data_IF_674645050966
#
_entry.id   IF_674645050966
#
_cell.length_a   1.000
_cell.length_b   1.000
_cell.length_c   1.000
_cell.angle_alpha   90.00
_cell.angle_beta   90.00
_cell.angle_gamma   90.00
#
_symmetry.space_group_name_H-M   'P 1'
#
loop_
_entity.id
_entity.type
_entity.pdbx_description
1 polymer ?
#
# COMPACT_ATOMS: atom_id res chain seq x y z
N UNK A 1 -9.37 -25.10 25.50
CA UNK A 1 -9.59 -24.58 24.40
C UNK A 1 -8.36 -23.49 24.25
N UNK A 2 -7.48 -22.86 22.96
CA UNK A 2 -7.14 -21.87 22.80
C UNK A 2 -7.70 -21.40 21.91
N UNK A 3 -8.04 -19.68 22.18
CA UNK A 3 -8.94 -18.91 21.34
C UNK A 3 -7.99 -17.61 21.29
N UNK A 4 -9.16 -16.18 21.20
CA UNK A 4 -8.47 -15.08 21.30
C UNK A 4 -9.70 -14.36 22.14
N UNK A 5 -8.67 -13.02 22.93
CA UNK A 5 -9.47 -12.34 23.41
C UNK A 5 -9.01 -10.70 23.14
N UNK A 6 -9.87 -9.83 23.13
CA UNK A 6 -9.42 -8.34 23.39
C UNK A 6 -9.82 -7.87 24.72
N UNK A 7 -9.06 -6.97 25.14
CA UNK A 7 -9.19 -5.95 25.63
C UNK A 7 -9.34 -4.63 25.87
N UNK A 8 -9.29 -3.79 26.51
CA UNK A 8 -9.35 -2.24 26.85
C UNK A 8 -7.47 -1.89 26.97
N UNK A 9 -6.76 -0.80 26.71
CA UNK A 9 -5.63 -0.70 26.71
C UNK A 9 -4.54 -0.77 28.01
N UNK A 10 -5.91 -0.92 29.18
CA UNK A 10 -5.33 -1.30 30.95
C UNK A 10 -5.65 -2.41 31.29
N UNK A 11 -5.85 -3.44 30.24
CA UNK A 11 -6.26 -5.19 30.71
C UNK A 11 -7.54 -4.63 30.97
N UNK A 12 -8.58 -3.85 31.37
CA UNK A 12 -9.91 -4.03 31.53
C UNK A 12 -10.94 -5.00 30.34
N UNK A 13 -11.88 -5.62 30.57
CA UNK A 13 -13.04 -5.74 29.58
C UNK A 13 -14.55 -5.47 30.31
N UNK A 14 -15.32 -5.05 29.98
CA UNK A 14 -16.66 -4.85 30.91
C UNK A 14 -16.15 -4.50 32.54
N UNK A 15 -15.06 -3.56 32.55
CA UNK A 15 -14.92 -3.21 34.27
C UNK A 15 -13.74 -4.43 35.02
N UNK A 16 -13.91 -5.63 34.29
CA UNK A 16 -13.17 -6.84 35.45
C UNK A 16 -11.86 -6.30 34.60
N UNK A 17 -10.94 -6.91 35.47
CA UNK A 17 -9.40 -6.72 35.19
C UNK A 17 -8.63 -8.00 35.02
N UNK A 18 -8.01 -8.07 34.18
CA UNK A 18 -7.44 -9.25 33.60
C UNK A 18 -5.48 -9.07 33.46
N UNK A 19 -5.00 -9.72 34.31
CA UNK A 19 -3.46 -10.09 33.94
C UNK A 19 -3.08 -11.20 33.37
N UNK A 20 -2.15 -11.01 32.45
CA UNK A 20 -1.44 -12.39 31.59
C UNK A 20 -0.67 -13.34 32.36
N UNK A 21 -0.87 -14.70 32.75
CA UNK A 21 -0.24 -16.13 33.14
C UNK A 21 -1.54 -16.46 34.22
N UNK A 22 -2.71 -15.47 34.51
CA UNK A 22 -4.06 -16.03 35.46
C UNK A 22 -4.99 -16.23 34.64
N UNK A 23 -5.30 -16.96 36.11
CA UNK A 23 -6.78 -18.08 35.51
C UNK A 23 -7.91 -17.42 35.97
N UNK A 24 -9.24 -17.47 35.46
CA UNK A 24 -10.40 -16.78 36.21
C UNK A 24 -10.88 -17.56 36.16
N UNK A 25 -12.45 -18.14 37.03
CA UNK A 25 -13.37 -18.55 37.47
C UNK A 25 -14.60 -18.16 37.58
N UNK A 26 -15.85 -18.25 37.14
CA UNK A 26 -17.13 -18.17 38.02
C UNK A 26 -17.87 -18.96 37.79
N UNK A 27 -18.58 -19.24 38.82
CA UNK A 27 -19.19 -20.30 38.92
C UNK A 27 -20.50 -20.16 38.72
N UNK A 28 -20.74 -20.05 37.35
CA UNK A 28 -21.78 -19.79 36.32
C UNK A 28 -21.95 -20.88 35.54
N UNK A 29 -23.35 -21.50 34.77
CA UNK A 29 -23.13 -22.24 33.44
C UNK A 29 -22.88 -21.15 32.41
N UNK A 30 -22.29 -21.17 31.43
CA UNK A 30 -21.85 -20.25 30.58
C UNK A 30 -23.21 -20.32 29.64
N UNK A 31 -23.21 -18.60 29.13
CA UNK A 31 -23.90 -18.37 27.95
C UNK A 31 -23.87 -17.10 27.39
N UNK A 32 -23.68 -17.32 25.70
CA UNK A 32 -23.30 -16.46 25.25
C UNK A 32 -24.24 -15.08 25.33
N UNK A 33 -23.43 -14.09 25.13
CA UNK A 33 -24.08 -12.68 25.74
C UNK A 33 -24.64 -12.19 26.50
N UNK A 34 -24.45 -13.48 27.52
CA UNK A 34 -25.28 -13.04 29.40
C UNK A 34 -24.19 -13.08 29.86
N UNK A 35 -23.52 -14.64 30.46
CA UNK A 35 -22.78 -14.89 31.57
C UNK A 35 -21.57 -15.69 30.70
N UNK A 36 -20.44 -15.56 31.88
CA UNK A 36 -19.20 -15.86 31.59
C UNK A 36 -18.02 -15.23 30.94
N UNK A 37 -16.97 -15.47 30.84
CA UNK A 37 -16.06 -15.22 30.21
C UNK A 37 -15.99 -15.20 28.51
N UNK A 38 -16.00 -14.26 27.89
CA UNK A 38 -16.27 -14.45 26.20
C UNK A 38 -14.84 -13.95 25.47
N UNK A 39 -15.01 -14.59 24.67
CA UNK A 39 -14.04 -15.24 23.88
C UNK A 39 -13.96 -15.22 22.28
N UNK A 40 -13.55 -15.40 21.15
CA UNK A 40 -13.22 -16.13 19.78
C UNK A 40 -11.86 -16.82 19.67
N UNK A 41 -12.78 -18.25 18.51
CA UNK A 41 -12.36 -18.69 18.18
C UNK A 41 -10.80 -18.35 16.86
N UNK A 42 -11.34 -17.24 16.61
CA UNK A 42 -10.78 -16.61 15.42
C UNK A 42 -10.37 -15.45 15.61
N UNK A 43 -8.96 -14.71 16.14
CA UNK A 43 -8.75 -13.40 16.29
C UNK A 43 -9.35 -12.21 15.59
N UNK A 44 -9.82 -12.40 13.70
CA UNK A 44 -10.42 -11.59 13.50
C UNK A 44 -11.73 -11.23 14.08
N UNK A 45 -12.53 -12.05 14.74
CA UNK A 45 -13.76 -12.12 14.99
C UNK A 45 -14.17 -11.30 16.16
N UNK A 46 -12.61 -11.09 16.47
CA UNK A 46 -12.29 -10.27 18.34
C UNK A 46 -13.22 -8.74 17.55
N UNK A 47 -12.82 -8.50 16.67
CA UNK A 47 -12.58 -7.33 16.17
C UNK A 47 -14.58 -6.70 15.66
N UNK A 48 -15.39 -7.86 15.62
CA UNK A 48 -16.87 -7.60 15.50
C UNK A 48 -17.30 -6.69 16.89
N UNK A 49 -16.34 -6.99 18.09
CA UNK A 49 -16.70 -6.29 19.24
C UNK A 49 -16.40 -5.44 19.53
N UNK A 50 -15.15 -5.41 19.22
CA UNK A 50 -13.68 -4.16 19.59
C UNK A 50 -13.47 -3.44 18.73
N UNK A 51 -13.12 -2.00 18.71
CA UNK A 51 -12.75 -1.30 17.58
C UNK A 51 -11.13 -2.23 17.57
N UNK A 52 -10.69 -1.96 16.13
CA UNK A 52 -9.52 -2.24 15.46
C UNK A 52 -8.50 -1.03 16.01
N UNK A 53 -7.98 -1.01 17.09
CA UNK A 53 -6.75 -0.03 17.47
C UNK A 53 -5.63 -0.52 18.18
N UNK A 54 -4.20 -0.28 17.89
CA UNK A 54 -2.92 -0.85 18.41
C UNK A 54 -2.88 -0.49 19.58
N UNK A 55 -4.24 0.52 20.01
CA UNK A 55 -4.02 0.43 21.71
C UNK A 55 -4.62 -0.11 22.56
N UNK A 56 -5.43 -1.46 21.87
CA UNK A 56 -5.86 -2.37 22.91
C UNK A 56 -5.02 -3.71 23.11
N UNK A 57 -5.79 -4.70 24.00
CA UNK A 57 -4.70 -5.58 24.03
C UNK A 57 -5.35 -6.41 23.62
N UNK A 58 -4.28 -7.69 23.49
CA UNK A 58 -4.75 -8.25 22.40
C UNK A 58 -4.32 -9.81 23.28
N UNK A 59 -5.09 -10.97 23.31
CA UNK A 59 -4.03 -12.22 24.18
C UNK A 59 -4.99 -13.41 23.46
N UNK A 60 -3.70 -14.36 23.41
CA UNK A 60 -4.03 -15.74 23.43
C UNK A 60 -4.51 -16.46 24.61
N UNK A 61 -5.84 -17.03 24.78
CA UNK A 61 -6.62 -17.39 25.47
C UNK A 61 -6.45 -19.11 25.82
N UNK A 62 -6.64 -19.75 27.08
CA UNK A 62 -6.90 -20.96 27.15
C UNK A 62 -8.46 -21.32 27.88
N UNK A 63 -9.51 -21.72 27.32
CA UNK A 63 -10.84 -22.27 27.69
C UNK A 63 -10.52 -23.35 28.37
N UNK A 64 -10.67 -23.45 29.64
CA UNK A 64 -10.67 -24.58 30.46
C UNK A 64 -11.77 -25.39 31.29
N UNK A 65 -13.02 -24.32 31.29
CA UNK A 65 -14.36 -24.83 31.80
C UNK A 65 -15.10 -25.37 30.66
N UNK A 66 -16.67 -25.40 31.23
CA UNK A 66 -17.67 -25.24 30.19
C UNK A 66 -17.85 -24.13 29.06
N UNK A 67 -17.86 -24.56 27.69
CA UNK A 67 -18.11 -23.77 27.01
C UNK A 67 -19.56 -23.76 26.40
N UNK A 68 -19.77 -22.49 26.11
CA UNK A 68 -20.75 -22.12 25.24
C UNK A 68 -20.56 -21.29 24.06
N UNK A 69 -21.29 -21.84 22.53
CA UNK A 69 -20.66 -21.57 21.16
C UNK A 69 -21.81 -20.83 20.73
N UNK A 70 -21.30 -19.98 19.85
CA UNK A 70 -22.49 -18.52 19.34
C UNK A 70 -21.12 -18.64 17.64
N UNK A 71 -22.13 -17.96 17.37
CA UNK A 71 -21.40 -17.64 15.56
C UNK A 71 -20.08 -17.20 15.20
N UNK A 72 -20.01 -16.11 16.13
CA UNK A 72 -18.44 -15.42 15.98
C UNK A 72 -17.64 -15.35 17.15
N UNK A 73 -18.83 -15.69 18.21
CA UNK A 73 -18.02 -15.68 19.78
C UNK A 73 -18.54 -16.74 20.34
N UNK A 74 -17.93 -16.97 21.51
CA UNK A 74 -18.00 -18.04 22.84
C UNK A 74 -17.55 -17.97 24.29
N UNK A 75 -18.48 -18.51 25.02
CA UNK A 75 -17.65 -18.01 26.29
C UNK A 75 -17.95 -19.13 27.16
N UNK A 76 -17.01 -19.15 28.17
CA UNK A 76 -16.65 -20.31 29.33
C UNK A 76 -16.84 -19.38 30.78
N UNK A 77 -16.86 -20.48 31.50
CA UNK A 77 -16.42 -20.43 33.32
C UNK A 77 -15.23 -20.01 33.55
N UNK A 78 -14.14 -21.12 32.79
CA UNK A 78 -12.94 -20.77 33.25
C UNK A 78 -11.84 -20.52 31.87
N UNK A 79 -11.38 -19.10 32.21
CA UNK A 79 -10.31 -19.15 31.26
C UNK A 79 -8.81 -18.50 31.77
N UNK A 80 -7.96 -18.93 30.92
CA UNK A 80 -6.67 -18.26 31.20
C UNK A 80 -6.22 -17.70 30.21
N UNK A 81 -5.19 -16.21 30.80
CA UNK A 81 -4.50 -15.33 29.39
C UNK A 81 -3.39 -16.00 30.16
N UNK A 82 -3.20 -16.58 28.64
CA UNK A 82 -1.49 -17.12 28.11
C UNK A 82 -0.67 -16.22 27.64
N UNK A 83 -0.91 -15.54 27.01
CA UNK A 83 -0.19 -14.43 26.61
C UNK A 83 -0.41 -13.16 26.40
N UNK A 84 -0.10 -12.02 25.83
CA UNK A 84 -0.11 -11.25 25.30
C UNK A 84 0.57 -11.27 23.65
N UNK A 85 -0.23 -10.76 22.46
CA UNK A 85 -0.35 -10.86 21.11
C UNK A 85 0.36 -9.65 20.98
N UNK A 86 1.79 -9.10 20.54
CA UNK A 86 1.94 -7.65 19.73
C UNK A 86 1.17 -7.08 18.45
N UNK A 87 1.14 -6.35 18.35
CA UNK A 87 0.38 -5.98 17.11
C UNK A 87 1.00 -6.33 15.69
N UNK A 88 2.03 -6.59 15.69
CA UNK A 88 2.31 -6.82 14.41
C UNK A 88 2.33 -8.38 13.94
N UNK A 89 2.58 -9.03 15.20
CA UNK A 89 1.50 -11.18 15.41
C UNK A 89 0.00 -10.81 14.91
N UNK A 90 -0.94 -9.81 15.27
CA UNK A 90 -1.78 -9.21 15.06
C UNK A 90 -2.52 -9.10 13.71
N UNK A 91 -1.70 -8.45 12.91
CA UNK A 91 -2.00 -7.97 11.66
C UNK A 91 -1.67 -8.89 11.14
N UNK A 92 -0.58 -9.60 10.93
CA UNK A 92 -0.18 -11.48 10.64
C UNK A 92 -1.17 -12.53 11.09
N UNK A 93 -2.12 -12.44 11.77
CA UNK A 93 -3.20 -13.07 12.13
C UNK A 93 -4.46 -12.75 11.33
N UNK A 94 -4.35 -11.64 11.65
CA UNK A 94 -6.20 -10.95 10.98
C UNK A 94 -5.93 -10.93 9.32
N UNK A 95 -5.14 -11.13 8.44
CA UNK A 95 -5.32 -10.26 7.35
C UNK A 95 -4.23 -11.74 6.50
N UNK A 96 -4.77 -11.95 5.42
CA UNK A 96 -4.30 -12.88 4.52
C UNK A 96 -2.78 -11.94 3.66
N UNK A 97 -1.84 -12.69 3.18
CA UNK A 97 -0.99 -11.25 2.47
C UNK A 97 -0.13 -10.61 3.42
N UNK A 98 0.70 -9.94 2.73
CA UNK A 98 2.09 -8.95 3.20
C UNK A 98 1.59 -8.07 3.50
N UNK A 99 2.23 -6.90 4.36
CA UNK A 99 2.17 -5.42 4.74
C UNK A 99 1.13 -5.16 5.11
N UNK A 100 -0.13 -5.71 5.01
CA UNK A 100 -1.27 -5.25 5.04
C UNK A 100 -1.41 -4.39 6.53
N UNK A 101 -2.18 -2.98 6.35
CA UNK A 101 -2.45 -2.04 7.38
C UNK A 101 -4.14 -2.54 7.99
N UNK A 102 -4.61 -2.67 8.79
CA UNK A 102 -5.88 -2.30 8.42
C UNK A 102 -6.63 -4.37 8.78
N UNK A 103 -7.60 -4.85 8.40
CA UNK A 103 -8.22 -6.32 8.92
C UNK A 103 -8.93 -6.75 7.86
N UNK A 104 -8.72 -8.07 8.08
CA UNK A 104 -9.85 -8.31 7.21
C UNK A 104 -9.21 -8.23 5.47
N UNK A 105 -7.76 -8.30 5.25
CA UNK A 105 -7.55 -7.88 3.58
C UNK A 105 -6.89 -9.16 3.42
N UNK A 106 -7.35 -9.54 1.71
CA UNK A 106 -6.82 -10.61 1.20
C UNK A 106 -5.79 -10.17 0.60
N UNK A 107 -5.03 -10.80 0.50
CA UNK A 107 -3.71 -10.14 -1.06
C UNK A 107 -2.28 -9.21 -0.34
N UNK A 108 -1.57 -8.37 -0.80
CA UNK A 108 -0.34 -7.91 -0.27
C UNK A 108 -0.34 -6.19 -0.17
N UNK A 109 0.34 -5.54 0.71
CA UNK A 109 0.61 -4.12 0.77
C UNK A 109 -1.07 -3.09 1.03
N UNK A 110 -2.33 -3.62 1.23
CA UNK A 110 -3.47 -2.94 1.66
C UNK A 110 -3.27 -1.88 3.04
N UNK A 111 -3.63 -1.12 2.70
CA UNK A 111 -4.22 -0.41 4.20
C UNK A 111 -5.74 0.19 4.05
N UNK A 112 -6.33 -0.41 4.93
CA UNK A 112 -7.77 -0.22 5.47
C UNK A 112 -8.35 -1.56 5.66
N UNK A 113 -9.68 -1.88 5.51
CA UNK A 113 -10.27 -3.09 5.93
C UNK A 113 -11.28 -3.90 4.78
N UNK A 114 -11.23 -5.00 4.57
CA UNK A 114 -11.65 -5.64 3.95
C UNK A 114 -11.78 -5.76 2.92
N UNK A 115 -10.43 -5.34 1.73
CA UNK A 115 -9.64 -5.23 0.32
C UNK A 115 -9.39 -6.86 -0.19
N UNK A 116 -9.84 -6.83 -1.19
CA UNK A 116 -9.08 -8.40 -1.61
C UNK A 116 -8.89 -7.73 -2.81
N UNK A 117 -7.48 -8.20 -3.65
CA UNK A 117 -5.96 -8.20 -4.45
C UNK A 117 -5.07 -7.28 -3.17
N UNK A 118 -4.30 -6.91 -4.40
CA UNK A 118 -3.21 -5.91 -3.99
C UNK A 118 -2.77 -4.00 -3.91
N UNK A 119 -2.06 -3.64 -2.86
CA UNK A 119 -2.05 -2.35 -2.94
C UNK A 119 -2.90 -1.28 -2.92
N UNK A 120 -4.47 -1.71 -2.54
CA UNK A 120 -5.81 -0.93 -1.95
C UNK A 120 -5.32 -0.17 -0.78
N UNK A 121 -5.78 1.33 -1.18
CA UNK A 121 -6.16 2.16 -0.07
C UNK A 121 -7.44 2.53 0.34
N UNK A 122 -7.91 2.29 1.48
CA UNK A 122 -9.58 2.35 1.80
C UNK A 122 -10.53 1.09 2.08
N UNK A 123 -11.48 1.09 2.00
CA UNK A 123 -12.31 0.10 2.49
C UNK A 123 -13.09 -0.79 1.93
N UNK A 124 -13.11 -2.00 1.67
CA UNK A 124 -14.32 -3.00 0.91
C UNK A 124 -13.72 -2.65 -0.80
N UNK A 125 -12.65 -2.72 -1.33
CA UNK A 125 -11.91 -2.96 -2.54
C UNK A 125 -11.81 -4.53 -3.28
N UNK A 126 -12.23 -4.68 -4.16
CA UNK A 126 -11.46 -5.66 -5.06
C UNK A 126 -10.99 -5.28 -6.38
N UNK A 127 -9.65 -5.84 -6.40
CA UNK A 127 -8.76 -5.37 -7.43
C UNK A 127 -7.84 -4.91 -6.69
N UNK A 128 -6.55 -4.35 -7.64
CA UNK A 128 -5.19 -3.53 -7.23
C UNK A 128 -5.26 -2.28 -7.68
N UNK A 129 -4.35 -1.88 -6.50
CA UNK A 129 -4.10 -0.42 -6.59
C UNK A 129 -5.51 1.18 -6.45
N UNK A 130 -6.11 0.28 -5.71
CA UNK A 130 -7.57 1.29 -5.62
C UNK A 130 -7.12 2.19 -4.43
N UNK A 131 -7.31 3.87 -4.55
CA UNK A 131 -7.86 4.58 -3.71
C UNK A 131 -9.10 5.07 -3.49
N UNK A 132 -9.55 4.81 -2.29
CA UNK A 132 -11.28 4.79 -1.77
C UNK A 132 -11.93 4.04 -1.74
N UNK A 133 -13.44 3.64 -1.89
CA UNK A 133 -13.37 2.44 -1.39
C UNK A 133 -14.83 2.00 -1.87
N UNK A 134 -15.22 1.04 -1.61
CA UNK A 134 -16.11 -0.03 -2.87
C UNK A 134 -15.81 0.06 -4.46
N UNK A 135 -14.37 -0.64 -4.35
CA UNK A 135 -14.23 -0.19 -5.97
C UNK A 135 -14.38 -1.99 -6.32
N UNK A 136 -14.65 -2.40 -7.60
CA UNK A 136 -14.81 -3.57 -7.97
C UNK A 136 -13.56 -4.03 -9.37
N UNK A 137 -12.89 -3.04 -9.00
CA UNK A 137 -12.01 -3.00 -10.70
C UNK A 137 -10.58 -2.42 -10.16
N UNK A 138 -9.42 -2.51 -10.68
CA UNK A 138 -8.40 -1.92 -10.78
C UNK A 138 -8.21 -0.38 -10.83
N UNK A 139 -6.46 -0.18 -10.43
CA UNK A 139 -6.48 1.75 -10.55
C UNK A 139 -7.08 2.55 -10.45
N UNK A 140 -8.16 2.09 -9.62
CA UNK A 140 -9.51 3.81 -9.06
C UNK A 140 -8.74 4.40 -8.02
N UNK A 141 -9.30 6.21 -8.57
CA UNK A 141 -9.46 6.79 -7.28
C UNK A 141 -10.91 7.15 -7.18
N UNK A 142 -11.22 7.48 -6.20
CA UNK A 142 -12.43 7.44 -5.61
C UNK A 142 -13.48 6.17 -5.35
N UNK A 143 -15.02 6.23 -5.39
CA UNK A 143 -15.84 5.00 -5.00
C UNK A 143 -17.00 4.36 -5.50
N UNK A 144 -17.23 3.51 -5.62
CA UNK A 144 -17.89 2.78 -6.43
C UNK A 144 -17.89 2.37 -7.54
N UNK A 145 -17.05 2.56 -8.20
CA UNK A 145 -16.13 1.89 -9.43
C UNK A 145 -16.03 0.75 -9.94
N UNK A 146 -17.07 0.49 -11.33
CA UNK A 146 -16.76 -1.28 -11.70
C UNK A 146 -16.30 -1.41 -12.72
N UNK A 147 -15.79 -0.34 -13.43
CA UNK A 147 -14.95 -0.23 -14.75
C UNK A 147 -13.15 0.27 -14.20
N UNK A 148 -12.46 -0.32 -15.33
CA UNK A 148 -11.13 -0.42 -15.37
C UNK A 148 -11.31 1.82 -15.88
N UNK A 149 -10.56 2.34 -14.78
CA UNK A 149 -10.16 3.88 -15.14
C UNK A 149 -9.51 4.30 -16.26
N UNK A 150 -9.70 5.19 -16.99
CA UNK A 150 -9.23 5.51 -18.22
C UNK A 150 -8.23 6.82 -17.37
N UNK A 151 -6.98 6.32 -17.97
CA UNK A 151 -6.00 7.47 -17.62
C UNK A 151 -6.14 8.82 -18.38
N UNK A 152 -6.06 10.39 -17.50
CA UNK A 152 -6.15 11.63 -17.72
C UNK A 152 -4.43 11.62 -18.33
N UNK A 153 -3.98 12.34 -19.50
CA UNK A 153 -2.90 12.49 -19.92
C UNK A 153 -2.78 13.88 -20.31
N UNK A 154 -1.90 14.87 -19.87
CA UNK A 154 -1.70 16.09 -19.73
C UNK A 154 -3.06 16.65 -19.31
N UNK A 155 -3.77 16.52 -18.37
CA UNK A 155 -4.89 17.11 -17.48
C UNK A 155 -6.13 16.35 -18.34
N UNK A 156 -6.07 15.65 -19.46
CA UNK A 156 -7.10 15.55 -20.71
C UNK A 156 -7.93 14.33 -20.75
N UNK A 157 -8.83 14.02 -20.66
CA UNK A 157 -9.27 12.23 -20.76
C UNK A 157 -9.10 12.05 -21.64
N UNK A 158 -8.83 10.31 -21.94
CA UNK A 158 -8.23 9.44 -22.62
C UNK A 158 -9.05 7.97 -22.89
N UNK A 159 -8.77 7.33 -23.77
CA UNK A 159 -9.33 6.06 -23.88
C UNK A 159 -8.71 4.77 -22.99
N UNK A 160 -7.37 5.55 -22.85
CA UNK A 160 -6.43 4.28 -22.59
C UNK A 160 -6.13 4.32 -20.73
N UNK A 161 -6.20 3.11 -20.87
CA UNK A 161 -5.95 2.47 -19.42
C UNK A 161 -4.90 2.44 -18.93
N UNK A 162 -5.10 2.06 -17.76
CA UNK A 162 -3.07 2.15 -17.03
C UNK A 162 -2.36 0.55 -17.29
N UNK A 163 -2.80 -0.34 -17.90
CA UNK A 163 -2.21 -1.39 -18.29
C UNK A 163 -1.70 -1.30 -19.67
N UNK A 164 -2.78 -0.40 -20.80
CA UNK A 164 -2.14 -0.59 -21.60
C UNK A 164 -1.16 0.80 -22.12
N UNK A 165 -1.34 1.87 -21.79
CA UNK A 165 -0.13 2.70 -21.02
C UNK A 165 1.45 2.08 -20.52
N UNK A 166 1.36 0.79 -19.48
CA UNK A 166 2.54 0.16 -19.07
C UNK A 166 2.99 -0.66 -20.29
N UNK A 167 2.11 -1.09 -21.26
CA UNK A 167 2.58 -1.66 -22.43
C UNK A 167 2.88 -1.13 -23.93
N UNK A 168 2.91 -0.17 -22.94
CA UNK A 168 3.14 1.05 -24.45
C UNK A 168 4.66 1.28 -25.07
N UNK A 169 5.53 1.69 -26.12
CA UNK A 169 6.56 1.84 -26.62
C UNK A 169 6.82 3.25 -25.80
N UNK A 170 6.01 4.07 -25.70
CA UNK A 170 6.43 5.53 -24.79
C UNK A 170 6.96 5.54 -23.97
N UNK A 171 5.72 4.37 -22.63
CA UNK A 171 6.21 4.29 -21.33
C UNK A 171 7.86 3.10 -21.30
N UNK A 172 7.99 2.85 -22.09
CA UNK A 172 8.75 1.99 -21.87
C UNK A 172 10.40 2.76 -22.16
N UNK A 173 10.40 3.55 -23.32
CA UNK A 173 11.97 4.61 -23.27
C UNK A 173 11.79 5.41 -22.16
N UNK A 174 10.31 5.88 -21.89
CA UNK A 174 10.85 7.14 -20.01
C UNK A 174 11.31 6.32 -19.44
N UNK A 175 10.95 4.86 -18.95
CA UNK A 175 11.62 4.37 -18.18
C UNK A 175 13.07 4.08 -18.55
N UNK A 176 13.69 4.61 -19.47
CA UNK A 176 14.83 4.42 -19.60
C UNK A 176 15.67 5.51 -19.30
N UNK A 177 15.01 6.35 -18.81
CA UNK A 177 16.04 8.07 -18.50
C UNK A 177 16.31 7.21 -17.33
N UNK A 178 17.60 7.59 -17.18
CA UNK A 178 18.50 7.49 -15.95
C UNK A 178 18.94 8.62 -15.12
N UNK A 179 17.45 9.42 -14.08
CA UNK A 179 17.32 9.78 -13.60
C UNK A 179 18.19 9.47 -11.55
N UNK A 180 18.48 8.54 -11.42
CA UNK A 180 19.02 8.39 -10.37
C UNK A 180 19.49 9.32 -9.85
N UNK A 181 19.30 9.71 -8.65
CA UNK A 181 20.65 10.90 -8.11
C UNK A 181 22.07 10.14 -7.53
N UNK A 182 22.32 10.09 -7.56
CA UNK A 182 23.24 8.35 -6.65
C UNK A 182 23.43 7.45 -7.62
N UNK A 183 24.86 7.18 -7.74
CA UNK A 183 25.40 5.93 -8.43
C UNK A 183 26.72 4.97 -7.24
N UNK A 184 26.52 3.91 -7.39
CA UNK A 184 26.87 3.31 -6.41
C UNK A 184 28.43 3.15 -6.93
N UNK A 185 29.32 3.70 -6.60
CA UNK A 185 31.03 3.27 -7.43
C UNK A 185 31.96 2.01 -6.68
N UNK A 186 32.17 0.75 -6.64
CA UNK A 186 32.44 -0.60 -6.42
C UNK A 186 34.25 0.33 -6.13
N UNK A 187 34.58 -0.53 -4.90
CA UNK A 187 35.87 -0.61 -4.42
C UNK A 187 37.26 -0.24 -5.73
N UNK A 188 37.25 -1.49 -6.98
CA UNK A 188 38.01 -1.57 -7.89
C UNK A 188 37.69 -0.80 -9.14
N UNK A 189 36.96 0.01 -9.18
CA UNK A 189 36.42 1.55 -9.82
C UNK A 189 36.81 2.64 -9.07
N UNK A 190 37.39 3.06 -7.93
CA UNK A 190 37.26 3.99 -7.11
C UNK A 190 38.92 4.54 -7.96
N UNK A 191 39.12 6.11 -7.79
CA UNK A 191 40.01 6.47 -8.02
C UNK A 191 41.21 6.61 -6.72
N UNK A 192 42.17 6.77 -6.78
CA UNK A 192 43.20 7.21 -5.58
C UNK A 192 42.44 7.86 -4.67
N UNK A 193 41.83 9.26 -5.27
CA UNK A 193 41.52 10.35 -4.61
C UNK A 193 40.04 9.68 -3.99
N UNK A 194 39.35 9.07 -4.65
CA UNK A 194 38.02 8.65 -3.90
C UNK A 194 38.05 7.32 -3.17
N UNK A 195 38.95 6.71 -2.80
CA UNK A 195 39.59 6.17 -1.47
C UNK A 195 40.21 6.89 -0.78
N UNK A 196 40.85 8.21 -0.84
CA UNK A 196 41.32 8.91 0.49
C UNK A 196 40.20 9.65 0.82
N UNK A 197 38.80 10.41 -0.11
CA UNK A 197 37.87 11.08 0.37
C UNK A 197 36.96 9.79 1.14
N UNK A 198 36.95 8.47 0.82
CA UNK A 198 35.98 7.60 1.81
C UNK A 198 36.77 6.33 1.81
N UNK A 199 37.60 6.36 2.69
CA UNK A 199 38.12 5.90 3.40
C UNK A 199 37.56 4.49 4.13
N UNK A 200 35.98 4.51 3.97
CA UNK A 200 35.18 3.30 4.52
C UNK A 200 34.78 2.17 3.44
N UNK A 201 35.06 2.59 2.23
CA UNK A 201 35.11 1.78 0.90
C UNK A 201 35.52 -0.10 1.37
N UNK A 202 37.16 0.00 2.24
CA UNK A 202 37.09 -1.12 2.90
C UNK A 202 36.28 -1.99 3.57
N UNK A 203 35.39 -1.46 4.02
CA UNK A 203 34.24 -2.64 4.43
C UNK A 203 33.04 -2.30 3.81
N UNK A 204 32.70 -1.31 3.36
CA UNK A 204 31.52 -1.36 2.62
C UNK A 204 31.54 -2.03 0.98
N UNK A 205 33.18 -1.77 0.83
CA UNK A 205 33.05 -2.61 -0.62
C UNK A 205 32.87 -1.45 -1.91
N UNK A 206 32.58 0.05 -1.46
CA UNK A 206 32.67 0.99 -2.68
C UNK A 206 31.80 2.17 -1.88
N UNK A 207 31.62 3.85 -2.65
CA UNK A 207 31.19 5.18 -1.92
C UNK A 207 29.58 5.08 -2.77
N UNK A 208 29.02 5.89 -1.88
CA UNK A 208 27.71 6.21 -2.77
C UNK A 208 28.30 8.11 -4.04
N UNK A 209 28.47 7.99 -4.77
CA UNK A 209 28.71 9.12 -5.45
C UNK A 209 26.94 9.60 -6.25
N UNK A 210 27.23 11.30 -5.55
CA UNK A 210 26.38 12.06 -6.01
C UNK A 210 26.02 12.20 -7.80
N UNK A 211 24.85 12.30 -8.55
CA UNK A 211 25.29 12.50 -9.93
C UNK A 211 24.02 13.83 -9.94
N UNK A 212 24.83 14.35 -10.95
CA UNK A 212 23.87 15.83 -11.61
C UNK A 212 23.09 15.55 -12.37
N UNK A 213 21.36 15.17 -12.10
CA UNK A 213 20.58 14.55 -13.14
C UNK A 213 19.72 15.72 -13.89
N UNK A 214 19.70 16.97 -13.26
CA UNK A 214 19.36 18.43 -14.27
C UNK A 214 19.34 17.86 -15.79
N UNK A 215 19.73 17.29 -16.14
CA UNK A 215 20.18 17.16 -17.73
C UNK A 215 20.01 15.56 -17.94
N UNK A 216 19.20 14.61 -17.42
CA UNK A 216 18.89 13.35 -17.68
C UNK A 216 17.79 13.05 -18.55
N UNK A 217 16.96 14.16 -18.64
CA UNK A 217 16.12 14.08 -19.72
C UNK A 217 16.67 14.32 -20.81
N UNK A 218 17.62 14.91 -21.59
CA UNK A 218 18.07 16.10 -22.28
C UNK A 218 19.07 14.91 -23.06
N UNK A 219 19.58 14.67 -22.10
CA UNK A 219 20.87 13.12 -22.49
C UNK A 219 20.01 12.06 -23.08
N UNK A 220 19.20 11.89 -22.45
CA UNK A 220 18.11 10.59 -22.91
C UNK A 220 17.25 10.56 -24.33
N UNK A 221 16.91 11.89 -24.28
CA UNK A 221 16.33 12.65 -25.61
C UNK A 221 17.36 12.80 -26.71
N UNK A 222 18.23 12.74 -26.86
CA UNK A 222 19.81 13.13 -27.62
C UNK A 222 20.07 11.87 -27.97
N UNK A 223 19.91 10.60 -27.60
CA UNK A 223 20.12 9.42 -27.54
C UNK A 223 18.84 8.53 -28.76
N UNK A 224 17.37 9.34 -28.46
CA UNK A 224 16.35 8.57 -29.18
C UNK A 224 17.14 8.68 -31.26
N UNK A 225 16.57 7.74 -31.35
CA UNK A 225 15.89 8.16 -32.95
C UNK A 225 14.71 9.03 -33.52
N UNK A 226 14.48 9.28 -34.25
CA UNK A 226 13.10 9.88 -35.36
C UNK A 226 11.96 9.55 -34.80
N UNK A 227 12.12 7.99 -34.63
CA UNK A 227 10.74 7.26 -34.45
C UNK A 227 10.28 7.16 -33.28
N UNK A 228 11.38 6.75 -32.36
CA UNK A 228 11.49 7.02 -30.30
C UNK A 228 10.76 8.56 -30.13
N UNK A 229 11.47 9.67 -30.93
CA UNK A 229 11.16 10.89 -30.62
C UNK A 229 9.55 10.95 -30.83
N UNK A 230 9.35 10.61 -32.22
CA UNK A 230 7.51 10.50 -32.46
C UNK A 230 7.28 9.92 -31.30
N UNK A 231 7.28 8.90 -31.28
CA UNK A 231 6.53 8.15 -30.26
C UNK A 231 6.06 8.96 -29.06
N UNK A 232 7.05 9.75 -28.58
CA UNK A 232 6.76 10.47 -27.27
C UNK A 232 6.50 11.66 -27.66
N UNK A 233 5.99 12.08 -29.09
CA UNK A 233 4.88 12.74 -29.43
C UNK A 233 3.73 12.66 -29.68
N UNK A 234 3.39 11.03 -30.35
CA UNK A 234 1.98 10.53 -30.28
C UNK A 234 1.83 10.23 -28.67
N UNK A 235 1.78 10.32 -27.41
CA UNK A 235 1.41 9.98 -26.92
C UNK A 235 -0.08 10.70 -26.23
N UNK A 236 -1.03 10.54 -26.01
CA UNK A 236 -2.30 11.07 -26.06
C UNK A 236 -2.25 12.59 -25.72
N UNK A 237 -3.26 13.45 -25.92
CA UNK A 237 -3.01 14.77 -26.21
C UNK A 237 -1.74 15.41 -25.24
N UNK A 238 -0.45 14.87 -26.39
CA UNK A 238 0.52 15.59 -25.98
C UNK A 238 0.67 16.94 -26.00
N UNK A 239 1.13 17.57 -24.71
CA UNK A 239 1.55 19.27 -24.04
C UNK A 239 2.79 19.40 -24.25
N UNK A 240 3.62 20.02 -25.08
CA UNK A 240 5.03 20.24 -24.71
C UNK A 240 5.69 21.16 -23.65
N UNK A 241 4.54 22.05 -23.45
CA UNK A 241 4.74 22.69 -22.67
C UNK A 241 4.50 22.02 -21.31
N UNK A 242 3.65 20.93 -20.45
CA UNK A 242 3.92 20.27 -19.52
C UNK A 242 4.42 19.38 -19.59
N UNK A 243 5.04 18.66 -20.64
CA UNK A 243 6.18 18.18 -20.42
C UNK A 243 7.27 18.43 -19.92
N UNK A 244 7.87 19.87 -20.51
CA UNK A 244 8.58 20.67 -20.15
C UNK A 244 8.59 20.87 -18.97
N UNK A 245 7.04 21.44 -17.86
CA UNK A 245 7.32 21.35 -16.89
C UNK A 245 7.94 20.31 -15.98
N UNK A 246 7.52 19.09 -16.30
CA UNK A 246 7.59 17.59 -16.05
C UNK A 246 9.40 17.57 -15.61
N UNK A 247 9.80 17.98 -16.87
CA UNK A 247 10.84 17.07 -17.25
C UNK A 247 12.28 17.80 -17.43
N UNK A 248 11.83 18.92 -17.83
CA UNK A 248 12.28 20.17 -17.74
C UNK A 248 13.06 20.14 -19.84
N UNK A 249 12.47 19.12 -20.38
CA UNK A 249 12.99 18.79 -21.35
C UNK A 249 12.18 19.88 -22.60
N UNK A 250 12.86 20.64 -23.39
CA UNK A 250 11.91 21.30 -24.46
C UNK A 250 12.00 20.66 -25.29
N UNK A 251 10.69 20.05 -25.97
CA UNK A 251 10.38 19.53 -27.07
C UNK A 251 9.68 20.63 -28.03
N UNK A 252 10.64 20.87 -29.25
CA UNK A 252 9.87 21.57 -30.10
C UNK A 252 9.04 20.77 -31.24
N UNK A 253 7.51 21.17 -31.11
CA UNK A 253 6.70 20.12 -32.12
C UNK A 253 6.63 20.71 -33.38
N UNK A 254 7.58 21.98 -34.21
CA UNK A 254 6.86 22.62 -34.94
C UNK A 254 5.51 23.35 -34.77
N UNK A 255 5.91 24.32 -35.33
CA UNK A 255 4.86 25.84 -35.51
C UNK A 255 3.27 24.97 -35.11
N UNK A 256 2.88 24.98 -34.13
CA UNK A 256 1.11 24.98 -34.56
C UNK A 256 0.59 26.16 -35.21
N UNK A 257 -0.07 25.23 -36.89
CA UNK A 257 -0.59 25.92 -37.32
C UNK A 257 -1.29 27.00 -36.56
N UNK A 258 -1.09 28.40 -37.02
CA UNK A 258 -1.68 29.71 -36.35
C UNK A 258 -3.06 29.29 -36.93
N UNK A 259 -4.36 29.17 -35.76
CA UNK A 259 -5.86 28.80 -35.86
C UNK A 259 -5.96 30.21 -36.28
N UNK A 260 -6.04 30.92 -37.20
CA UNK A 260 -6.51 32.20 -38.12
C UNK A 260 -8.06 32.05 -37.58
N UNK A 261 -8.58 32.71 -36.83
CA UNK A 261 -9.62 33.29 -36.57
C UNK A 261 -10.43 33.58 -37.98
N UNK A 262 -10.45 33.07 -39.02
CA UNK A 262 -11.80 33.70 -39.62
C UNK A 262 -12.29 34.53 -39.68
N UNK A 263 -13.35 35.86 -38.90
CA UNK A 263 -14.29 36.35 -38.87
C UNK A 263 -15.47 35.64 -39.70
N UNK A 264 -15.87 34.90 -39.27
CA UNK A 264 -17.27 34.89 -40.05
C UNK A 264 -18.19 36.21 -39.47
N UNK A 265 -18.04 37.04 -40.25
CA UNK A 265 -19.52 38.28 -39.75
C UNK A 265 -19.51 39.26 -41.38
N UNK A 266 -19.86 39.01 -41.95
CA UNK A 266 -20.86 39.10 -43.21
C UNK A 266 -22.14 38.89 -43.37
#
# INVERSE_FOLDING_TARGET
MIAYKVFNSDWTCRGFQYQVGETYEEKVSPSVCDRGFHFCKKLVDCFNYYNFDPNNKVAEIEALGDIAEGDSKCCTNVIKIVKELPWHEVLEMVNTGLGNTGHRNTGDWNTGHRNTGDQNTGDQNTGHRNSGDFNLSDNNAGCFNVDDHKLLFFDQETEMTWYQWRDSRAYSLLCDVDSRPTEWIYAGDMSDQDKEDHPSYKTTGGYLKERDTSKAYQEWWDQLDDDQKQCIREIPNFDAKKFEMITGLMIDCGEEPEFVWKEFWG
#
